data_IF_899267809868
#
_entry.id   IF_899267809868
#
_cell.length_a   1.000
_cell.length_b   1.000
_cell.length_c   1.000
_cell.angle_alpha   90.00
_cell.angle_beta   90.00
_cell.angle_gamma   90.00
#
_symmetry.space_group_name_H-M   'P 1'
#
loop_
_entity.id
_entity.type
_entity.pdbx_description
1 polymer ?
#
# COMPACT_ATOMS: atom_id res chain seq x y z
N UNK A 1 16.51 -22.01 -7.03
CA UNK A 1 14.91 -22.45 -6.83
C UNK A 1 14.71 -23.27 -5.81
N UNK A 2 14.20 -23.95 -4.79
CA UNK A 2 13.50 -25.16 -4.44
C UNK A 2 12.90 -26.08 -6.12
N UNK A 3 13.45 -26.79 -6.65
CA UNK A 3 12.94 -27.54 -7.63
C UNK A 3 12.27 -28.34 -7.19
N UNK A 4 11.26 -28.58 -6.23
CA UNK A 4 10.21 -28.97 -5.63
C UNK A 4 8.90 -27.90 -6.17
N UNK A 5 8.06 -28.16 -7.00
CA UNK A 5 6.88 -27.24 -7.51
C UNK A 5 5.74 -28.02 -6.79
N UNK A 6 5.58 -26.98 -5.61
CA UNK A 6 4.07 -27.56 -4.48
C UNK A 6 2.55 -27.28 -5.31
N UNK A 7 2.12 -28.63 -5.79
CA UNK A 7 0.78 -28.31 -6.38
C UNK A 7 -0.50 -28.32 -4.92
N UNK A 8 -1.73 -27.45 -5.53
CA UNK A 8 -2.71 -27.15 -4.61
C UNK A 8 -3.73 -27.66 -5.28
N UNK A 9 -5.37 -27.72 -4.89
CA UNK A 9 -6.37 -27.91 -5.14
C UNK A 9 -6.32 -27.82 -6.77
N UNK A 10 -7.15 -28.78 -7.42
CA UNK A 10 -7.94 -28.45 -8.89
C UNK A 10 -9.12 -27.79 -8.57
N UNK A 11 -9.60 -27.10 -9.64
CA UNK A 11 -10.68 -26.59 -9.75
C UNK A 11 -11.30 -25.71 -10.84
N UNK A 12 -12.55 -26.54 -11.86
CA UNK A 12 -12.51 -26.46 -12.98
C UNK A 12 -11.60 -26.80 -14.14
N UNK A 13 -11.22 -27.91 -13.71
CA UNK A 13 -9.94 -28.40 -14.84
C UNK A 13 -8.58 -27.64 -14.48
N UNK A 14 -8.56 -26.59 -13.83
CA UNK A 14 -7.04 -25.83 -13.48
C UNK A 14 -6.59 -26.37 -12.39
N UNK A 15 -5.20 -27.00 -12.13
CA UNK A 15 -5.05 -27.01 -11.77
C UNK A 15 -3.61 -25.97 -10.70
N UNK A 16 -3.89 -25.80 -10.16
CA UNK A 16 -3.47 -24.42 -8.61
C UNK A 16 -1.54 -24.91 -8.28
N UNK A 17 -0.88 -24.44 -8.61
CA UNK A 17 0.51 -24.82 -8.28
C UNK A 17 1.40 -23.26 -8.01
N UNK A 18 2.49 -23.68 -7.05
CA UNK A 18 3.74 -22.80 -7.08
C UNK A 18 4.97 -22.18 -8.21
N UNK A 19 4.46 -22.93 -9.47
CA UNK A 19 5.47 -23.04 -10.83
C UNK A 19 5.37 -21.34 -11.12
N UNK A 20 6.50 -21.17 -11.33
CA UNK A 20 6.95 -19.59 -11.85
C UNK A 20 6.03 -19.48 -13.02
N UNK A 21 5.62 -18.15 -13.25
CA UNK A 21 4.91 -17.53 -14.66
C UNK A 21 5.87 -16.31 -14.64
N UNK A 22 5.86 -15.57 -16.29
CA UNK A 22 6.69 -14.33 -16.61
C UNK A 22 5.75 -13.76 -16.41
N UNK A 23 6.05 -12.90 -15.81
CA UNK A 23 5.39 -11.08 -15.69
C UNK A 23 6.37 -9.92 -15.95
N UNK A 24 5.54 -10.01 -17.14
CA UNK A 24 6.46 -8.40 -17.92
C UNK A 24 5.81 -6.78 -16.93
N UNK A 25 7.28 -6.32 -16.43
CA UNK A 25 6.74 -5.13 -15.46
C UNK A 25 8.16 -4.06 -16.24
N UNK A 26 7.37 -3.51 -17.24
CA UNK A 26 8.25 -2.26 -18.17
C UNK A 26 9.32 -3.19 -19.22
N UNK A 27 10.62 -3.00 -18.83
CA UNK A 27 11.49 -4.15 -19.58
C UNK A 27 11.88 -5.39 -19.30
N UNK A 28 11.56 -5.55 -17.94
CA UNK A 28 12.23 -6.59 -17.10
C UNK A 28 10.79 -7.77 -17.05
N UNK A 29 11.71 -8.74 -16.78
CA UNK A 29 10.96 -9.76 -16.36
C UNK A 29 11.31 -10.46 -15.57
N UNK A 30 9.87 -11.05 -14.89
CA UNK A 30 10.02 -11.80 -13.05
C UNK A 30 9.21 -13.53 -13.80
N UNK A 31 10.04 -13.86 -12.85
CA UNK A 31 9.65 -15.40 -12.91
C UNK A 31 9.05 -15.84 -11.13
N UNK A 32 7.49 -15.07 -11.63
CA UNK A 32 6.94 -15.48 -10.21
C UNK A 32 5.95 -15.91 -9.77
N UNK A 33 6.56 -16.91 -8.65
CA UNK A 33 5.58 -18.16 -8.61
C UNK A 33 4.07 -18.35 -8.41
N UNK A 34 3.32 -18.69 -9.57
CA UNK A 34 1.94 -18.49 -9.88
C UNK A 34 1.06 -18.27 -8.25
N UNK A 35 1.36 -18.61 -7.30
CA UNK A 35 0.21 -18.52 -6.06
C UNK A 35 0.82 -17.35 -5.55
N UNK A 36 1.80 -16.45 -5.70
CA UNK A 36 1.59 -15.20 -5.49
C UNK A 36 0.93 -14.04 -6.29
N UNK A 37 0.58 -14.40 -7.28
CA UNK A 37 -0.39 -13.62 -8.19
C UNK A 37 -1.95 -13.75 -7.62
N UNK A 38 -2.31 -12.53 -7.83
CA UNK A 38 -4.32 -12.45 -7.24
C UNK A 38 -4.62 -13.34 -7.93
N UNK A 39 -4.71 -13.79 -9.22
CA UNK A 39 -5.87 -14.97 -9.63
C UNK A 39 -4.77 -16.43 -9.17
N UNK A 40 -3.82 -16.40 -8.66
CA UNK A 40 -3.03 -17.62 -8.16
C UNK A 40 -3.03 -18.67 -10.05
N UNK A 41 -3.16 -17.80 -10.87
CA UNK A 41 -2.83 -18.37 -12.38
C UNK A 41 -2.13 -17.24 -13.27
N UNK A 42 -2.42 -16.09 -14.15
CA UNK A 42 -1.78 -15.90 -14.33
C UNK A 42 -1.71 -14.13 -13.89
N UNK A 43 -1.27 -12.94 -14.31
CA UNK A 43 -1.40 -11.88 -14.13
C UNK A 43 -2.96 -11.19 -15.11
N UNK A 44 -3.61 -10.54 -14.48
CA UNK A 44 -4.81 -9.87 -15.06
C UNK A 44 -4.54 -9.07 -16.27
N UNK A 45 -5.44 -8.86 -17.53
CA UNK A 45 -4.93 -8.20 -18.58
C UNK A 45 -4.97 -6.37 -18.20
N UNK A 46 -3.82 -5.89 -18.25
CA UNK A 46 -3.53 -4.48 -18.25
C UNK A 46 -1.78 -4.17 -17.74
N UNK A 47 -1.55 -3.52 -17.63
CA UNK A 47 -0.42 -2.88 -16.69
C UNK A 47 -0.42 -3.50 -15.57
N UNK A 48 1.21 -3.43 -15.24
CA UNK A 48 1.39 -3.81 -13.72
C UNK A 48 0.73 -5.44 -13.52
N UNK A 49 1.12 -5.60 -11.99
CA UNK A 49 0.45 -7.00 -11.32
C UNK A 49 0.15 -6.81 -10.16
N UNK A 50 -0.94 -7.55 -9.31
CA UNK A 50 -1.72 -7.66 -8.13
C UNK A 50 -1.01 -8.90 -7.60
N UNK A 51 0.00 -9.00 -6.43
CA UNK A 51 0.33 -10.20 -5.68
C UNK A 51 -0.38 -9.96 -4.84
N UNK A 52 -0.29 -11.14 -3.82
CA UNK A 52 -0.86 -11.03 -2.54
C UNK A 52 0.03 -12.04 -1.39
N UNK A 53 0.20 -11.57 0.12
CA UNK A 53 1.24 -11.66 0.90
C UNK A 53 0.12 -11.84 2.18
N UNK A 54 0.54 -13.25 2.83
CA UNK A 54 -0.44 -13.03 4.49
C UNK A 54 0.94 -12.84 5.23
N UNK A 55 -0.29 -11.93 6.18
CA UNK A 55 -0.12 -11.85 7.48
C UNK A 55 -0.36 -12.92 8.58
N UNK A 56 0.89 -13.33 9.58
CA UNK A 56 2.39 -12.63 9.82
C UNK A 56 3.18 -13.00 9.10
N UNK A 57 3.60 -13.87 8.13
CA UNK A 57 4.75 -14.27 7.83
C UNK A 57 5.23 -13.27 6.30
N UNK A 58 4.32 -13.04 6.01
CA UNK A 58 4.24 -11.92 4.78
C UNK A 58 4.69 -13.35 3.60
N UNK A 59 4.28 -14.66 3.46
CA UNK A 59 4.56 -15.24 2.45
C UNK A 59 3.30 -15.33 1.75
N UNK A 60 3.69 -16.10 0.11
CA UNK A 60 2.02 -16.35 -0.78
C UNK A 60 1.38 -16.70 -0.32
N UNK A 61 -0.08 -16.97 -0.64
CA UNK A 61 -1.27 -17.66 -0.25
C UNK A 61 -1.10 -19.11 -0.87
N UNK A 62 -0.98 -20.48 -0.15
CA UNK A 62 -1.11 -21.77 -0.60
C UNK A 62 -1.46 -21.83 -2.28
N UNK A 63 -1.03 -22.46 -2.93
CA UNK A 63 -1.52 -22.61 -4.45
C UNK A 63 -2.73 -23.19 -4.35
N UNK A 64 -4.09 -22.51 -5.24
CA UNK A 64 -5.20 -22.53 -4.98
C UNK A 64 -6.00 -22.16 -3.77
N UNK A 65 -5.45 -21.67 -3.12
CA UNK A 65 -6.33 -22.29 -1.81
C UNK A 65 -7.61 -20.37 -1.41
N UNK A 66 -7.18 -19.46 -2.58
CA UNK A 66 -7.56 -18.20 -2.80
C UNK A 66 -8.99 -18.53 -3.33
N UNK A 67 -8.90 -18.70 -4.49
CA UNK A 67 -9.82 -19.57 -6.07
C UNK A 67 -11.30 -19.92 -4.79
N UNK A 68 -12.82 -19.81 -5.61
CA UNK A 68 -13.51 -19.54 -4.86
C UNK A 68 -13.77 -21.02 -4.65
N UNK A 69 -14.50 -21.62 -3.58
CA UNK A 69 -14.61 -21.79 -2.65
C UNK A 69 -13.15 -21.33 -1.55
N UNK A 70 -13.24 -20.31 -1.16
CA UNK A 70 -11.62 -19.90 -0.61
C UNK A 70 -11.47 -20.64 0.59
N UNK A 71 -9.76 -21.38 0.91
CA UNK A 71 -9.61 -21.96 1.85
C UNK A 71 -8.50 -21.51 3.10
N UNK A 72 -7.97 -20.13 2.37
CA UNK A 72 -7.00 -19.16 3.34
C UNK A 72 -8.07 -18.21 3.96
N UNK A 73 -7.61 -17.76 5.09
CA UNK A 73 -7.84 -16.60 6.22
C UNK A 73 -7.77 -15.43 4.85
N UNK A 74 -9.32 -14.93 4.47
CA UNK A 74 -8.59 -13.43 3.47
C UNK A 74 -8.66 -12.50 4.65
N UNK A 75 -8.73 -12.51 5.61
CA UNK A 75 -8.50 -10.97 6.35
C UNK A 75 -7.08 -10.97 6.44
N UNK A 76 -6.08 -11.82 6.59
CA UNK A 76 -4.66 -12.32 6.38
C UNK A 76 -4.44 -11.81 4.91
N UNK A 77 -4.97 -11.17 3.99
CA UNK A 77 -4.49 -11.18 2.83
C UNK A 77 -4.27 -9.59 3.01
N UNK A 78 -2.83 -9.19 2.42
CA UNK A 78 -1.93 -7.92 2.14
C UNK A 78 -1.81 -7.80 0.19
N UNK A 79 -2.69 -6.73 -0.23
CA UNK A 79 -2.64 -7.16 -1.57
C UNK A 79 -1.77 -6.08 -2.18
N UNK A 80 -0.37 -6.15 -2.69
CA UNK A 80 0.51 -5.64 -3.54
C UNK A 80 0.23 -4.77 -4.73
N UNK A 81 -0.04 -3.99 -5.12
CA UNK A 81 -0.02 -3.86 -6.39
C UNK A 81 1.19 -3.13 -6.61
N UNK A 82 2.34 -3.53 -8.06
CA UNK A 82 3.27 -3.29 -8.98
C UNK A 82 2.81 -2.89 -10.08
N UNK A 83 3.37 -1.50 -10.36
CA UNK A 83 3.02 -0.85 -11.30
C UNK A 83 4.62 -0.24 -11.84
N UNK A 84 5.17 -0.37 -13.46
CA UNK A 84 6.32 -0.07 -13.82
C UNK A 84 6.10 1.61 -14.16
N UNK A 85 7.08 2.49 -14.40
CA UNK A 85 6.71 3.86 -14.12
C UNK A 85 7.48 4.61 -15.20
N UNK A 86 6.84 5.31 -16.25
CA UNK A 86 7.61 5.21 -17.48
C UNK A 86 6.91 6.97 -17.71
N UNK A 87 5.93 7.26 -17.36
CA UNK A 87 4.88 8.59 -17.09
C UNK A 87 5.74 9.52 -16.23
N UNK A 88 6.92 9.53 -15.24
CA UNK A 88 7.57 10.76 -14.34
C UNK A 88 8.79 9.70 -13.75
N UNK A 89 9.42 10.56 -13.10
CA UNK A 89 10.87 10.12 -12.31
C UNK A 89 10.13 9.36 -11.55
N UNK A 90 10.68 7.69 -11.22
CA UNK A 90 10.46 7.12 -10.11
C UNK A 90 11.14 7.96 -8.84
N UNK A 91 12.08 8.18 -8.58
CA UNK A 91 12.61 8.73 -7.42
C UNK A 91 11.99 9.87 -6.91
N UNK A 92 11.30 10.66 -7.63
CA UNK A 92 10.38 11.70 -6.62
C UNK A 92 8.54 11.10 -6.60
N UNK A 93 8.25 9.62 -7.17
CA UNK A 93 7.27 9.50 -6.61
C UNK A 93 6.47 9.34 -5.71
N UNK A 94 6.78 8.94 -4.43
CA UNK A 94 6.64 9.46 -2.92
C UNK A 94 6.75 10.79 -2.77
N UNK A 95 7.83 11.64 -3.73
CA UNK A 95 7.29 12.90 -3.17
C UNK A 95 5.85 14.03 -4.22
N UNK A 96 5.96 13.26 -5.06
CA UNK A 96 3.90 13.57 -5.75
C UNK A 96 3.18 12.82 -4.92
N UNK A 97 3.30 11.66 -4.36
CA UNK A 97 2.34 11.04 -3.75
C UNK A 97 1.72 11.66 -2.08
N UNK A 98 2.81 12.33 -1.67
CA UNK A 98 2.50 13.08 -0.21
C UNK A 98 2.07 14.35 -0.47
N UNK A 99 2.14 14.80 -1.60
CA UNK A 99 1.50 16.29 -1.72
C UNK A 99 0.53 16.36 -2.42
N UNK A 100 -0.13 17.69 -3.16
CA UNK A 100 -1.12 18.06 -3.80
C UNK A 100 -0.79 18.50 -5.04
N UNK A 101 0.59 18.48 -5.72
CA UNK A 101 0.75 19.08 -7.18
C UNK A 101 0.05 18.97 -7.99
N UNK A 102 -0.20 17.47 -8.42
CA UNK A 102 -0.94 16.22 -9.54
C UNK A 102 -2.10 17.02 -9.56
N UNK A 103 -2.89 17.63 -8.52
CA UNK A 103 -4.53 17.43 -8.12
C UNK A 103 -5.21 18.63 -8.00
N UNK A 104 -4.59 19.88 -8.17
CA UNK A 104 -4.83 21.13 -7.86
C UNK A 104 -4.06 21.79 -8.71
N UNK A 105 -4.91 23.58 -9.24
CA UNK A 105 -4.22 23.92 -9.96
C UNK A 105 -2.85 24.68 -9.30
N UNK A 106 -1.76 25.20 -9.82
CA UNK A 106 -0.82 26.03 -9.48
C UNK A 106 -1.41 27.30 -9.59
N UNK A 107 -1.54 27.78 -8.26
CA UNK A 107 -1.13 29.08 -7.12
C UNK A 107 -2.72 28.99 -6.69
N UNK A 108 -3.75 27.91 -6.94
CA UNK A 108 -5.19 28.01 -6.88
C UNK A 108 -4.82 27.80 -4.93
N UNK A 109 -6.02 27.93 -4.32
CA UNK A 109 -6.41 28.44 -3.09
C UNK A 109 -6.21 26.68 -2.61
N UNK A 110 -6.37 26.16 -3.10
CA UNK A 110 -7.08 24.53 -3.13
C UNK A 110 -4.96 23.87 -2.86
N UNK A 111 -4.01 23.92 -3.84
CA UNK A 111 -2.96 23.82 -3.75
C UNK A 111 -2.56 24.29 -2.43
N UNK A 112 -3.13 25.22 -1.28
CA UNK A 112 -2.61 25.07 -0.09
C UNK A 112 -3.36 24.52 1.01
N UNK A 113 -3.74 23.90 0.23
CA UNK A 113 -4.85 23.12 1.70
C UNK A 113 -3.83 22.01 2.46
N UNK A 114 -3.50 22.06 3.80
CA UNK A 114 -2.42 21.64 4.58
C UNK A 114 -2.66 20.53 4.87
N UNK A 115 -4.20 19.52 4.64
CA UNK A 115 -4.47 18.20 5.09
C UNK A 115 -3.64 17.34 3.63
N UNK A 116 -3.07 17.53 2.52
CA UNK A 116 -2.66 17.07 1.47
C UNK A 116 -1.41 17.45 0.91
N UNK A 117 -0.87 17.85 2.01
CA UNK A 117 0.72 18.07 1.46
C UNK A 117 1.44 18.01 2.90
N UNK A 118 2.73 17.43 2.96
CA UNK A 118 3.18 16.40 3.67
C UNK A 118 4.29 18.22 4.44
N UNK A 119 4.44 18.71 3.79
CA UNK A 119 5.58 20.23 3.70
C UNK A 119 4.41 20.88 4.71
N UNK A 120 3.23 20.69 4.74
CA UNK A 120 2.19 21.87 5.56
C UNK A 120 1.80 21.13 6.74
N UNK A 121 2.28 19.73 7.10
CA UNK A 121 1.84 18.66 8.32
C UNK A 121 2.70 19.31 9.32
N UNK A 122 2.31 18.76 10.28
CA UNK A 122 3.27 18.40 11.48
C UNK A 122 3.83 17.10 12.05
N UNK A 123 5.42 17.02 11.82
CA UNK A 123 5.75 15.93 12.51
C UNK A 123 5.84 15.57 13.84
N UNK A 124 5.37 14.44 14.83
CA UNK A 124 5.07 13.90 15.59
C UNK A 124 5.99 12.98 16.27
N UNK A 125 5.62 12.17 17.00
CA UNK A 125 7.27 11.27 17.90
C UNK A 125 6.96 10.29 16.74
N UNK A 126 8.51 9.79 16.49
CA UNK A 126 8.30 8.70 16.04
C UNK A 126 8.13 7.19 16.38
N UNK A 127 7.30 6.26 15.85
CA UNK A 127 6.51 4.87 16.27
C UNK A 127 7.11 4.17 14.80
N UNK A 128 7.14 2.78 15.48
CA UNK A 128 7.46 1.42 14.80
C UNK A 128 8.40 2.00 13.72
N UNK A 129 9.65 3.08 13.37
CA UNK A 129 10.50 3.42 13.18
C UNK A 129 10.01 4.59 11.88
N UNK A 130 8.78 5.02 12.34
CA UNK A 130 8.18 5.93 10.84
C UNK A 130 7.96 7.09 11.72
N UNK A 131 8.26 8.15 11.69
CA UNK A 131 7.25 9.52 11.66
C UNK A 131 6.15 9.78 11.70
N UNK A 132 5.19 9.95 12.37
CA UNK A 132 3.53 10.53 12.32
C UNK A 132 3.86 11.72 11.80
N UNK A 133 2.50 12.34 10.66
CA UNK A 133 2.54 13.50 10.52
C UNK A 133 0.75 13.80 10.46
N UNK A 134 0.68 14.26 11.31
CA UNK A 134 -0.73 14.93 11.56
C UNK A 134 -1.23 16.43 10.75
N UNK A 135 -2.39 16.83 10.42
CA UNK A 135 -2.78 17.69 9.91
C UNK A 135 -2.37 18.94 10.75
N UNK A 136 -1.95 20.09 10.21
CA UNK A 136 -1.40 21.25 11.64
C UNK A 136 -3.47 21.86 11.16
N UNK A 137 -3.42 21.70 12.67
CA UNK A 137 -4.88 22.64 12.81
C UNK A 137 -4.92 23.91 12.68
N UNK A 138 -3.88 24.81 13.13
CA UNK A 138 -3.58 26.44 12.89
C UNK A 138 -3.45 26.84 11.72
N UNK A 139 -2.77 25.96 10.61
CA UNK A 139 -2.78 25.86 9.04
C UNK A 139 -4.20 25.78 8.51
N UNK A 140 -5.09 24.89 8.64
CA UNK A 140 -6.17 24.44 8.56
C UNK A 140 -7.38 25.69 9.01
N UNK A 141 -7.17 26.39 10.14
CA UNK A 141 -8.09 27.19 10.42
C UNK A 141 -7.65 28.77 9.37
N UNK A 142 -6.51 28.69 9.22
CA UNK A 142 -5.83 30.00 8.35
C UNK A 142 -6.71 29.72 6.91
N UNK A 143 -6.37 28.29 6.11
CA UNK A 143 -6.92 27.72 5.16
C UNK A 143 -8.27 27.80 5.17
N UNK A 144 -9.04 27.83 5.93
CA UNK A 144 -10.68 27.86 6.45
C UNK A 144 -11.16 29.11 6.05
N UNK A 145 -10.50 29.77 6.95
CA UNK A 145 -11.21 31.60 6.62
C UNK A 145 -10.98 31.65 5.33
N UNK A 146 -9.75 31.91 4.37
CA UNK A 146 -9.47 31.83 3.25
C UNK A 146 -10.61 31.07 2.25
N UNK A 147 -10.71 30.02 2.38
CA UNK A 147 -11.79 29.28 1.55
C UNK A 147 -13.43 29.71 1.60
N UNK A 148 -14.07 30.06 2.80
CA UNK A 148 -14.76 30.88 3.10
C UNK A 148 -15.11 31.92 2.82
N UNK A 149 -14.03 32.64 2.44
CA UNK A 149 -14.13 33.98 1.74
C UNK A 149 -14.32 34.06 0.97
N UNK A 150 -13.57 32.79 0.16
CA UNK A 150 -13.57 32.95 -1.77
C UNK A 150 -14.77 32.06 -2.27
N UNK A 151 -15.34 30.95 -1.47
CA UNK A 151 -16.06 30.24 -1.43
C UNK A 151 -17.68 30.67 -1.23
N UNK A 152 -17.88 31.28 -0.07
CA UNK A 152 -19.12 31.50 0.58
C UNK A 152 -18.93 30.50 1.41
N UNK A 153 -18.65 29.56 1.55
CA UNK A 153 -18.97 28.21 2.80
C UNK A 153 -17.78 27.95 3.30
N UNK A 154 -17.40 27.51 4.08
CA UNK A 154 -16.12 26.65 5.06
C UNK A 154 -15.73 25.27 3.84
N UNK A 155 -14.37 24.89 4.17
CA UNK A 155 -14.64 23.94 3.13
C UNK A 155 -14.69 22.61 4.15
N UNK A 156 -14.91 20.89 3.60
CA UNK A 156 -15.74 20.15 4.33
C UNK A 156 -14.74 19.17 5.18
N UNK A 157 -14.51 19.09 5.84
CA UNK A 157 -13.67 18.33 6.97
C UNK A 157 -14.27 17.05 7.07
N UNK A 158 -14.02 16.34 6.66
CA UNK A 158 -14.31 14.50 6.52
C UNK A 158 -13.37 13.79 6.64
N UNK A 159 -13.32 13.13 7.78
CA UNK A 159 -12.53 12.62 8.93
C UNK A 159 -12.34 10.83 7.45
N UNK A 160 -12.86 10.75 7.01
CA UNK A 160 -12.65 9.34 6.16
C UNK A 160 -11.73 10.00 4.93
N UNK A 161 -11.39 11.35 4.74
CA UNK A 161 -10.12 11.76 3.92
C UNK A 161 -8.82 12.62 4.85
N UNK A 162 -8.76 11.88 5.98
CA UNK A 162 -8.17 13.36 6.96
C UNK A 162 -7.09 12.18 7.59
N UNK A 163 -6.32 11.04 6.69
CA UNK A 163 -5.88 10.00 7.08
C UNK A 163 -4.87 10.94 7.75
N UNK A 164 -3.98 9.69 9.18
CA UNK A 164 -3.02 9.44 9.85
C UNK A 164 -2.01 9.39 8.72
N UNK A 165 -0.54 9.73 8.65
CA UNK A 165 0.72 10.04 7.79
C UNK A 165 1.29 9.44 8.39
N UNK A 166 2.26 8.27 7.98
CA UNK A 166 3.27 7.67 7.89
C UNK A 166 4.64 7.78 7.34
N UNK A 167 5.66 8.09 7.82
CA UNK A 167 6.93 8.40 6.73
C UNK A 167 8.18 7.75 7.23
N UNK A 168 8.68 7.07 6.26
CA UNK A 168 10.46 6.76 6.85
C UNK A 168 11.10 7.27 5.40
N UNK A 169 12.26 8.39 5.95
CA UNK A 169 13.09 8.61 5.01
C UNK A 169 15.22 7.92 5.40
N UNK A 170 15.11 7.85 4.05
CA UNK A 170 16.34 7.07 3.86
C UNK A 170 17.98 8.36 4.46
N UNK A 171 18.92 7.56 4.24
CA UNK A 171 19.80 8.62 4.93
C UNK A 171 20.26 9.95 4.58
N UNK A 172 20.12 9.78 3.43
CA UNK A 172 20.05 11.47 2.70
C UNK A 172 18.60 12.24 2.68
N UNK A 173 17.79 11.90 3.79
CA UNK A 173 16.51 12.53 3.63
C UNK A 173 15.39 12.23 2.61
N UNK A 174 15.44 11.50 1.42
CA UNK A 174 14.88 11.30 0.68
C UNK A 174 13.85 10.10 1.01
N UNK A 175 12.28 10.57 0.70
CA UNK A 175 11.16 9.42 1.40
C UNK A 175 11.64 7.78 0.98
N UNK A 176 11.80 6.97 1.44
CA UNK A 176 11.60 6.05 1.35
C UNK A 176 10.74 4.91 1.36
N UNK A 177 9.65 5.62 1.79
CA UNK A 177 8.18 4.88 2.59
C UNK A 177 7.21 6.37 2.84
N UNK A 178 5.95 5.90 2.09
CA UNK A 178 4.84 6.94 2.91
C UNK A 178 3.75 5.60 2.77
N UNK A 179 3.23 5.97 4.29
CA UNK A 179 1.89 5.49 4.66
C UNK A 179 0.04 6.42 4.60
N UNK A 180 -0.75 6.37 4.22
CA UNK A 180 -1.72 6.79 4.71
C UNK A 180 -2.91 5.66 5.43
N UNK A 181 -2.76 6.12 6.59
CA UNK A 181 -3.91 5.13 7.00
C UNK A 181 -5.43 5.75 7.94
N UNK A 182 -6.32 5.09 7.63
CA UNK A 182 -7.57 6.15 8.09
C UNK A 182 -7.28 5.95 10.03
N UNK A 183 -7.86 7.30 10.16
CA UNK A 183 -7.48 7.96 11.47
C UNK A 183 -7.76 7.38 12.28
N UNK A 184 -7.42 7.60 13.63
CA UNK A 184 -8.65 7.16 15.15
C UNK A 184 -9.38 7.50 15.45
N UNK A 185 -9.59 8.76 14.53
CA UNK A 185 -10.79 9.88 14.60
C UNK A 185 -12.16 8.97 14.09
N UNK A 186 -11.52 8.54 12.48
CA UNK A 186 -12.88 8.18 11.57
C UNK A 186 -13.02 6.38 12.00
N UNK A 187 -12.30 5.84 12.03
CA UNK A 187 -12.27 4.71 12.83
C UNK A 187 -11.32 3.68 13.76
N UNK A 188 -11.90 2.70 14.38
CA UNK A 188 -11.08 1.78 15.15
C UNK A 188 -10.32 0.56 14.89
N UNK A 189 -9.98 -0.38 14.65
CA UNK A 189 -9.22 -1.24 13.76
C UNK A 189 -10.23 -2.04 13.55
N UNK A 190 -11.33 -2.25 14.48
CA UNK A 190 -12.24 -3.55 13.78
C UNK A 190 -11.64 -4.98 13.78
N UNK A 191 -10.48 -5.28 13.83
CA UNK A 191 -9.87 -6.49 13.85
C UNK A 191 -8.73 -6.41 14.73
N UNK A 192 -8.70 -7.67 15.96
CA UNK A 192 -7.66 -7.68 17.01
C UNK A 192 -6.95 -9.10 16.32
N UNK A 193 -5.76 -8.43 16.55
CA UNK A 193 -4.36 -9.68 16.95
C UNK A 193 -3.93 -10.58 18.23
N UNK A 194 -4.73 -11.78 17.63
CA UNK A 194 -3.97 -12.92 18.73
C UNK A 194 -2.88 -14.12 18.11
N UNK A 195 -1.53 -14.23 18.15
CA UNK A 195 -0.35 -15.16 17.73
C UNK A 195 -0.30 -14.37 16.32
N UNK A 196 -0.51 -15.35 15.48
CA UNK A 196 -1.05 -15.41 14.02
C UNK A 196 -2.56 -15.55 13.74
N UNK A 197 -3.43 -15.09 14.41
CA UNK A 197 -4.89 -15.55 14.03
C UNK A 197 -5.28 -13.45 14.06
N UNK A 198 -6.23 -13.65 12.97
CA UNK A 198 -7.06 -11.76 12.75
C UNK A 198 -8.44 -12.45 13.00
N UNK A 199 -8.68 -11.74 13.90
CA UNK A 199 -9.99 -12.14 15.19
C UNK A 199 -11.15 -10.75 14.46
N UNK A 200 -12.03 -10.78 13.47
CA UNK A 200 -13.18 -9.63 13.43
C UNK A 200 -13.49 -9.45 14.63
N UNK A 201 -14.15 -7.57 14.56
CA UNK A 201 -14.43 -6.98 16.12
C UNK A 201 -15.87 -7.29 15.16
N UNK A 202 -17.29 -7.54 15.97
CA UNK A 202 -18.43 -7.78 15.34
C UNK A 202 -18.85 -6.01 15.27
N UNK A 203 -19.38 -6.09 14.01
CA UNK A 203 -20.13 -4.77 13.58
C UNK A 203 -19.36 -3.70 13.18
N UNK A 204 -17.95 -4.07 13.62
CA UNK A 204 -16.90 -3.02 12.93
C UNK A 204 -16.35 -3.31 11.70
N UNK A 205 -15.77 -2.13 10.72
CA UNK A 205 -15.38 -1.65 9.94
C UNK A 205 -13.74 -1.46 10.21
N UNK A 206 -13.36 -2.50 9.55
CA UNK A 206 -11.74 -2.56 9.84
C UNK A 206 -11.20 -1.46 9.38
N UNK A 207 -10.04 -0.34 9.83
CA UNK A 207 -9.20 0.83 9.24
C UNK A 207 -8.33 -0.05 8.57
N UNK A 208 -8.43 1.08 7.38
CA UNK A 208 -7.00 0.39 6.48
C UNK A 208 -5.81 1.17 6.25
N UNK A 209 -5.42 0.85 6.11
CA UNK A 209 -3.65 1.45 5.28
C UNK A 209 -3.73 1.48 3.54
N UNK A 210 -2.69 2.38 3.08
CA UNK A 210 -2.43 2.45 1.48
C UNK A 210 -1.35 3.13 2.10
N UNK A 211 0.05 1.80 1.74
CA UNK A 211 1.43 1.92 2.01
C UNK A 211 2.11 2.41 0.41
N UNK A 212 2.70 3.08 0.24
CA UNK A 212 3.85 3.53 -1.27
C UNK A 212 5.19 3.32 -0.92
N UNK A 213 5.76 2.66 -1.57
CA UNK A 213 7.50 2.59 -1.40
C UNK A 213 7.37 2.01 -3.08
N UNK A 214 8.96 2.52 -3.42
CA UNK A 214 9.62 2.03 -4.94
C UNK A 214 10.82 1.36 -4.83
N UNK A 215 10.66 0.63 -5.90
CA UNK A 215 12.03 -0.21 -6.58
C UNK A 215 12.27 1.06 -7.46
N UNK A 216 13.26 1.72 -7.13
CA UNK A 216 14.19 2.99 -8.33
C UNK A 216 14.93 1.66 -9.11
N UNK A 217 15.52 0.88 -9.20
CA UNK A 217 16.57 0.09 -10.23
C UNK A 217 15.77 -0.65 -11.39
N UNK A 218 14.12 -0.71 -10.93
CA UNK A 218 13.54 -1.64 -11.98
C UNK A 218 12.23 -0.32 -12.27
N UNK A 219 12.11 0.96 -11.78
CA UNK A 219 11.41 1.48 -12.19
C UNK A 219 9.67 1.35 -11.57
N UNK A 220 9.90 0.76 -10.19
CA UNK A 220 8.59 0.04 -9.76
C UNK A 220 8.16 0.86 -8.90
N UNK A 221 6.60 1.33 -9.04
CA UNK A 221 5.80 2.16 -7.80
C UNK A 221 4.92 0.31 -7.13
N UNK A 222 5.10 0.54 -6.03
CA UNK A 222 4.13 -0.52 -5.40
C UNK A 222 3.92 -0.03 -4.44
N UNK A 223 2.44 -0.33 -4.49
CA UNK A 223 1.11 0.12 -3.27
C UNK A 223 0.16 -1.33 -2.54
N UNK A 224 0.85 -0.90 -1.57
CA UNK A 224 0.13 -1.75 -0.66
C UNK A 224 -1.25 -1.79 0.47
N UNK A 225 -2.06 -2.13 -0.27
CA UNK A 225 -3.40 -2.61 0.96
C UNK A 225 -3.81 -3.15 1.98
N UNK A 226 -3.63 -2.55 3.23
CA UNK A 226 -4.28 -3.98 4.04
C UNK A 226 -4.48 -3.16 5.37
N UNK A 227 -5.10 -3.67 6.71
CA UNK A 227 -5.84 -3.56 7.60
C UNK A 227 -4.53 -2.67 8.95
N UNK A 228 -4.71 -1.50 9.31
CA UNK A 228 -3.89 -0.55 9.82
C UNK A 228 -3.65 -1.70 11.19
N UNK A 229 -4.17 -2.35 11.47
CA UNK A 229 -3.76 -3.78 12.95
C UNK A 229 -2.46 -3.78 12.43
N UNK A 230 -1.98 -4.29 10.82
CA UNK A 230 -1.05 -4.60 10.84
C UNK A 230 0.29 -4.10 10.40
N UNK A 231 0.18 -2.53 10.71
CA UNK A 231 0.86 -1.28 10.70
C UNK A 231 2.34 -1.50 10.97
N UNK A 232 2.46 -2.52 12.32
CA UNK A 232 3.38 -2.34 12.87
C UNK A 232 4.51 -3.27 12.55
N UNK A 233 4.19 -4.38 11.36
CA UNK A 233 4.61 -5.03 10.55
C UNK A 233 5.16 -4.56 9.13
N UNK A 234 4.99 -3.23 9.06
CA UNK A 234 4.93 -2.31 7.57
C UNK A 234 6.34 -2.92 6.93
N UNK A 235 7.22 -2.70 7.50
CA UNK A 235 8.96 -3.07 7.51
C UNK A 235 9.49 -4.76 6.47
N UNK A 236 8.62 -5.85 7.44
CA UNK A 236 8.41 -7.09 7.07
C UNK A 236 7.40 -6.99 5.40
N UNK A 237 6.84 -6.26 5.72
CA UNK A 237 6.07 -6.32 4.11
C UNK A 237 6.54 -5.78 2.94
N UNK A 238 7.91 -4.66 3.19
CA UNK A 238 8.19 -4.21 2.77
C UNK A 238 9.71 -5.38 1.67
N UNK A 239 10.20 -5.82 2.83
CA UNK A 239 11.47 -6.53 2.70
C UNK A 239 11.01 -8.33 2.11
N UNK A 240 9.46 -8.56 2.01
CA UNK A 240 9.06 -9.85 1.59
C UNK A 240 8.95 -9.44 0.19
N UNK A 241 8.10 -7.93 -0.03
CA UNK A 241 8.04 -7.51 -1.70
C UNK A 241 9.43 -7.90 -2.53
N UNK A 242 9.97 -6.56 -1.67
CA UNK A 242 11.48 -6.63 -2.44
C UNK A 242 12.18 -7.75 -2.95
N UNK A 243 12.39 -9.20 -1.32
CA UNK A 243 13.12 -9.80 -2.00
C UNK A 243 12.28 -10.85 -2.91
N UNK A 244 10.92 -10.87 -2.68
CA UNK A 244 10.56 -11.65 -3.98
C UNK A 244 10.98 -10.82 -5.86
N UNK A 245 10.54 -9.85 -5.76
CA UNK A 245 11.32 -8.52 -6.99
C UNK A 245 12.62 -9.35 -7.02
N UNK A 246 13.55 -9.23 -6.57
CA UNK A 246 15.05 -9.50 -6.64
C UNK A 246 15.18 -10.92 -7.06
N UNK A 247 14.52 -12.16 -6.49
CA UNK A 247 14.77 -13.31 -6.88
C UNK A 247 14.05 -13.69 -8.01
N UNK A 248 13.03 -13.31 -8.52
CA UNK A 248 12.39 -13.63 -9.47
C UNK A 248 13.11 -13.05 -10.55
N UNK A 249 13.38 -11.68 -10.81
CA UNK A 249 14.03 -10.82 -12.25
C UNK A 249 14.82 -12.39 -12.73
N UNK A 250 14.71 -11.87 -14.21
CA UNK A 250 15.44 -12.68 -15.34
C UNK A 250 16.89 -12.07 -15.10
N UNK A 251 18.00 -12.25 -15.26
CA UNK A 251 19.57 -12.09 -15.39
C UNK A 251 19.42 -11.50 -16.55
#
# INVERSE_FOLDING_TARGET
MSDTVTTGRTINGHTYSDAPVDVKLGPNTFRIPANYLDSQIAPWPGEGVTLLIEWPEMKPTPPGARVNPRTNDFRKEISVSIDYIDRAPIETSLERLSSNEAITEDGSLERRDPRDRLDLRIAQAKTMGLMLYAIDEAKMAGYSKEYETRYGKPPTRNPGYEDDWYVARGPKGNLTTFIKCDSKTFRGDGVRLEGNQVISEDGAVAAGCFHYFSDIENNLSITLTYKRAFLKDWKRMESAVRHALARTKVQ
#
